data_IF_380629048165
#
_entry.id   IF_380629048165
#
_cell.length_a   1.000
_cell.length_b   1.000
_cell.length_c   1.000
_cell.angle_alpha   90.00
_cell.angle_beta   90.00
_cell.angle_gamma   90.00
#
_symmetry.space_group_name_H-M   'P 1'
#
loop_
_entity.id
_entity.type
_entity.pdbx_description
1 polymer ?
#
# COMPACT_ATOMS: atom_id res chain seq x y z
N UNK A 1 -9.35 9.95 -28.16
CA UNK A 1 -9.65 9.68 -26.94
C UNK A 1 -9.30 10.82 -25.94
N UNK A 2 -11.03 10.63 -25.29
CA UNK A 2 -11.07 11.86 -24.39
C UNK A 2 -11.03 11.66 -23.22
N UNK A 3 -9.45 12.17 -22.55
CA UNK A 3 -9.39 12.26 -21.04
C UNK A 3 -10.72 11.74 -20.25
N UNK A 4 -10.97 10.95 -19.69
CA UNK A 4 -12.18 11.52 -18.41
C UNK A 4 -11.53 13.18 -17.35
N UNK A 5 -12.61 13.83 -17.44
CA UNK A 5 -12.68 15.12 -16.49
C UNK A 5 -12.91 14.42 -15.45
N UNK A 6 -12.07 13.91 -14.59
CA UNK A 6 -11.57 13.25 -13.56
C UNK A 6 -11.62 14.39 -12.44
N UNK A 7 -12.70 14.85 -11.63
CA UNK A 7 -12.37 16.25 -11.15
C UNK A 7 -11.82 15.76 -9.70
N UNK A 8 -10.76 14.95 -9.98
CA UNK A 8 -10.67 14.80 -7.84
C UNK A 8 -9.59 16.12 -7.28
N UNK A 9 -10.23 16.07 -5.98
CA UNK A 9 -9.56 17.08 -5.23
C UNK A 9 -8.43 16.83 -4.56
N UNK A 10 -6.84 17.84 -4.90
CA UNK A 10 -5.78 17.16 -4.08
C UNK A 10 -6.00 16.78 -2.99
N UNK A 11 -7.11 17.63 -2.04
CA UNK A 11 -7.27 17.61 -0.61
C UNK A 11 -7.56 16.27 -0.40
N UNK A 12 -8.38 15.45 -1.04
CA UNK A 12 -9.40 13.95 -1.03
C UNK A 12 -8.41 12.92 -1.67
N UNK A 13 -7.43 13.17 -2.64
CA UNK A 13 -5.99 12.58 -3.10
C UNK A 13 -4.78 12.80 -2.50
N UNK A 14 -4.47 13.27 -1.50
CA UNK A 14 -3.36 13.01 -0.02
C UNK A 14 -4.29 12.45 0.44
N UNK A 15 -5.25 12.88 1.07
CA UNK A 15 -6.09 11.73 2.04
C UNK A 15 -6.21 10.12 1.99
N UNK A 16 -6.59 9.83 0.44
CA UNK A 16 -6.90 8.76 0.06
C UNK A 16 -5.54 7.97 0.52
N UNK A 17 -4.79 8.38 -0.22
CA UNK A 17 -3.08 8.30 -0.21
C UNK A 17 -2.70 8.01 1.25
N UNK A 18 -2.64 9.06 2.11
CA UNK A 18 -2.27 8.63 3.31
C UNK A 18 -2.88 7.19 3.53
N UNK A 19 -4.02 7.51 3.51
CA UNK A 19 -5.01 5.45 4.15
C UNK A 19 -4.50 4.48 3.34
N UNK A 20 -4.04 4.60 2.47
CA UNK A 20 -3.30 3.23 1.90
C UNK A 20 -1.74 2.98 2.29
N UNK A 21 -1.18 4.29 2.59
CA UNK A 21 -0.09 4.38 3.42
C UNK A 21 0.31 3.30 4.57
N UNK A 22 -0.48 4.06 5.21
CA UNK A 22 -1.38 3.50 6.73
C UNK A 22 -1.48 2.18 6.72
N UNK A 23 -2.65 1.40 5.80
CA UNK A 23 -3.06 0.22 5.83
C UNK A 23 -2.22 -1.26 5.08
N UNK A 24 -1.07 -0.44 4.01
CA UNK A 24 -0.37 -0.94 3.31
C UNK A 24 0.97 -1.10 4.76
N UNK A 25 1.50 0.26 5.25
CA UNK A 25 2.51 -0.11 6.36
C UNK A 25 1.59 -1.06 7.66
N UNK A 26 0.54 -0.86 8.23
CA UNK A 26 0.15 -1.79 9.44
C UNK A 26 -0.15 -3.61 8.62
N UNK A 27 -0.73 -3.51 7.39
CA UNK A 27 -0.31 -4.77 6.83
C UNK A 27 0.67 -5.44 6.90
N UNK A 28 1.84 -4.98 6.37
CA UNK A 28 2.82 -5.67 6.06
C UNK A 28 4.12 -5.68 7.55
N UNK A 29 3.53 -5.35 8.47
CA UNK A 29 4.12 -5.34 10.23
C UNK A 29 3.41 -5.92 10.81
N UNK A 30 2.23 -6.57 10.26
CA UNK A 30 1.53 -7.66 10.95
C UNK A 30 1.84 -8.74 10.35
N UNK A 31 2.95 -8.93 9.08
CA UNK A 31 2.73 -10.06 7.79
C UNK A 31 4.66 -10.40 8.35
N UNK A 32 5.23 -9.11 9.20
CA UNK A 32 6.70 -9.90 9.55
C UNK A 32 6.45 -9.98 10.73
N UNK A 33 5.30 -9.95 11.39
CA UNK A 33 5.17 -10.41 12.94
C UNK A 33 5.87 -12.19 12.78
N UNK A 34 6.51 -12.50 13.73
CA UNK A 34 6.76 -13.73 14.14
C UNK A 34 5.54 -14.68 14.55
N UNK A 35 4.54 -13.90 15.12
CA UNK A 35 3.13 -15.02 15.61
C UNK A 35 2.13 -14.88 14.18
N UNK A 36 2.23 -14.09 13.25
CA UNK A 36 1.07 -14.19 12.13
C UNK A 36 1.07 -15.62 11.51
N UNK A 37 1.73 -16.00 11.50
CA UNK A 37 1.86 -17.53 10.87
C UNK A 37 2.25 -18.52 11.99
N UNK A 38 2.43 -18.51 13.38
CA UNK A 38 2.72 -19.84 14.56
C UNK A 38 1.85 -21.06 13.51
N UNK A 39 2.35 -21.81 12.97
CA UNK A 39 2.13 -23.33 12.50
C UNK A 39 2.57 -24.02 14.28
N UNK A 40 1.95 -24.35 14.93
CA UNK A 40 1.47 -24.91 16.24
C UNK A 40 1.82 -26.79 15.68
N UNK A 41 3.10 -26.97 16.16
CA UNK A 41 4.02 -28.40 15.53
C UNK A 41 3.06 -29.45 16.98
N UNK A 42 1.80 -29.64 16.72
CA UNK A 42 0.73 -30.50 17.60
C UNK A 42 0.34 -31.43 16.49
N UNK A 43 1.28 -31.82 15.67
CA UNK A 43 1.41 -32.97 14.91
C UNK A 43 2.39 -34.02 14.38
N UNK A 44 2.76 -35.07 15.00
CA UNK A 44 3.37 -36.07 14.06
C UNK A 44 4.72 -36.08 13.50
N UNK A 45 5.79 -36.38 13.80
CA UNK A 45 6.96 -36.63 13.25
C UNK A 45 6.78 -37.60 12.26
N UNK A 46 6.91 -37.44 10.67
CA UNK A 46 7.09 -38.32 10.19
C UNK A 46 5.79 -38.05 8.59
N UNK A 47 4.81 -36.75 8.64
CA UNK A 47 3.99 -36.52 7.80
C UNK A 47 4.80 -35.23 6.70
N UNK A 48 5.20 -35.62 5.75
CA UNK A 48 5.36 -34.62 4.25
C UNK A 48 4.54 -33.53 4.46
N UNK A 49 3.45 -33.49 5.23
CA UNK A 49 2.33 -32.30 4.96
C UNK A 49 2.32 -31.42 6.01
N UNK A 50 3.00 -31.35 7.32
CA UNK A 50 3.83 -30.43 7.95
C UNK A 50 4.75 -29.22 7.28
N UNK A 51 5.84 -29.96 6.78
CA UNK A 51 6.70 -29.17 5.49
C UNK A 51 5.72 -28.59 4.67
N UNK A 52 5.19 -29.67 3.71
CA UNK A 52 4.31 -28.00 2.87
C UNK A 52 3.76 -27.03 3.54
N UNK A 53 2.81 -27.22 4.65
CA UNK A 53 2.03 -26.45 5.20
C UNK A 53 2.94 -25.27 6.10
N UNK A 54 4.18 -25.60 6.28
CA UNK A 54 5.02 -24.39 6.58
C UNK A 54 5.22 -23.53 5.54
N UNK A 55 5.64 -24.63 4.07
CA UNK A 55 6.26 -24.06 3.50
C UNK A 55 5.08 -23.03 2.58
N UNK A 56 3.59 -23.42 2.40
CA UNK A 56 2.32 -22.42 2.19
C UNK A 56 2.24 -21.28 2.92
N UNK A 57 2.38 -21.18 3.74
CA UNK A 57 2.37 -20.37 5.08
C UNK A 57 3.09 -19.26 4.64
N UNK A 58 4.53 -19.89 4.54
CA UNK A 58 5.93 -18.49 4.40
C UNK A 58 5.30 -17.73 2.91
N UNK A 59 5.44 -18.44 1.86
CA UNK A 59 5.09 -18.13 0.68
C UNK A 59 3.67 -16.74 0.81
N UNK A 60 2.28 -17.48 1.29
CA UNK A 60 1.54 -16.57 1.50
C UNK A 60 1.57 -15.52 2.31
N UNK A 61 2.31 -15.56 3.28
CA UNK A 61 3.36 -14.70 3.90
C UNK A 61 4.12 -13.54 2.92
N UNK A 62 5.20 -13.88 2.48
CA UNK A 62 5.87 -13.58 1.21
C UNK A 62 5.04 -12.57 0.38
N UNK A 63 3.89 -12.90 -0.05
CA UNK A 63 3.10 -12.56 -0.96
C UNK A 63 1.74 -11.48 -0.74
N UNK A 64 1.62 -11.51 0.72
CA UNK A 64 1.06 -10.16 1.34
C UNK A 64 1.87 -9.73 1.84
N UNK A 65 2.87 -9.98 2.16
CA UNK A 65 3.93 -7.99 2.34
C UNK A 65 4.41 -7.52 1.05
N UNK A 66 4.19 -8.34 -0.06
CA UNK A 66 4.30 -7.89 -1.56
C UNK A 66 3.94 -6.76 -1.93
N UNK A 67 2.32 -7.39 -1.71
CA UNK A 67 1.14 -6.42 -1.87
C UNK A 67 1.19 -5.39 -0.82
N UNK A 68 1.29 -5.59 0.22
CA UNK A 68 0.82 -4.59 1.41
C UNK A 68 2.10 -3.10 0.85
N UNK A 69 3.36 -3.85 0.28
CA UNK A 69 4.30 -2.84 -0.08
C UNK A 69 4.06 -1.95 -1.54
N UNK A 70 3.65 -2.83 -2.45
CA UNK A 70 2.85 -2.05 -3.56
C UNK A 70 1.22 -1.20 -3.36
N UNK A 71 0.63 -1.60 -1.98
CA UNK A 71 -0.42 -0.64 -1.84
C UNK A 71 0.23 0.60 -1.08
N UNK A 72 1.40 0.71 -0.18
CA UNK A 72 2.05 1.91 0.55
C UNK A 72 2.84 2.35 -0.70
N UNK A 73 3.03 1.82 -1.92
CA UNK A 73 3.66 2.64 -3.54
C UNK A 73 2.47 3.30 -4.16
N UNK A 74 1.20 3.19 -4.10
CA UNK A 74 0.37 3.64 -4.44
C UNK A 74 0.09 4.86 -4.01
N UNK A 75 -0.17 4.45 -2.63
CA UNK A 75 -0.42 5.58 -1.42
C UNK A 75 1.02 7.12 -1.98
N UNK A 76 1.66 6.61 -1.92
CA UNK A 76 3.05 7.63 -1.95
C UNK A 76 2.62 8.10 -3.77
N UNK A 77 2.44 7.24 -4.51
CA UNK A 77 2.09 8.03 -6.02
C UNK A 77 0.79 9.12 -5.46
N UNK A 78 -0.04 9.10 -4.88
CA UNK A 78 -1.26 9.73 -4.97
C UNK A 78 -0.98 11.20 -4.02
N UNK A 79 -0.75 11.10 -3.17
CA UNK A 79 0.53 11.61 -2.35
C UNK A 79 1.17 12.96 -3.34
N UNK A 80 2.28 12.22 -3.84
CA UNK A 80 2.88 12.83 -4.82
C UNK A 80 2.24 13.71 -5.87
N UNK A 81 1.42 13.23 -6.44
CA UNK A 81 0.60 13.62 -7.21
C UNK A 81 -0.67 15.05 -6.93
N UNK A 82 -1.36 14.76 -5.83
CA UNK A 82 -1.45 16.13 -5.11
C UNK A 82 -0.61 17.02 -4.56
N UNK A 83 0.53 16.58 -3.93
CA UNK A 83 1.49 17.87 -3.88
C UNK A 83 1.70 18.29 -5.23
N UNK A 84 2.00 17.90 -6.40
CA UNK A 84 2.51 18.31 -7.93
C UNK A 84 1.21 19.34 -8.56
N UNK A 85 -0.18 18.95 -8.15
CA UNK A 85 -1.63 19.92 -8.23
C UNK A 85 -1.36 20.73 -7.46
N UNK A 86 -1.43 20.75 -6.13
CA UNK A 86 -1.14 22.40 -5.50
C UNK A 86 -0.15 23.01 -5.56
N UNK A 87 1.16 22.72 -6.31
CA UNK A 87 1.89 23.35 -6.84
C UNK A 87 1.60 24.03 -7.70
N UNK A 88 1.17 23.05 -8.87
CA UNK A 88 0.41 23.80 -10.28
C UNK A 88 -0.36 24.71 -10.24
N UNK A 89 -1.25 24.53 -9.32
CA UNK A 89 -2.32 26.01 -8.84
C UNK A 89 -2.03 27.12 -8.04
N UNK A 90 -0.79 26.70 -7.18
CA UNK A 90 -0.44 27.93 -6.86
C UNK A 90 0.82 29.04 -7.39
N UNK A 91 1.20 27.95 -8.61
CA UNK A 91 1.57 29.28 -9.89
C UNK A 91 0.62 29.19 -10.68
N UNK A 92 -0.27 29.09 -10.93
CA UNK A 92 -1.39 29.95 -11.59
C UNK A 92 -1.81 31.12 -10.69
N UNK A 93 -2.09 30.67 -9.50
CA UNK A 93 -2.61 31.45 -8.99
C UNK A 93 -1.65 32.49 -8.72
N UNK A 94 -0.20 32.93 -8.12
CA UNK A 94 0.51 34.15 -8.72
C UNK A 94 0.50 34.65 -9.76
N UNK A 95 0.80 33.61 -11.08
CA UNK A 95 0.69 34.28 -12.35
C UNK A 95 -0.22 35.13 -12.73
N UNK A 96 -1.65 34.78 -12.05
CA UNK A 96 -3.22 35.12 -12.27
C UNK A 96 -3.64 36.76 -11.54
N UNK A 97 -2.09 37.12 -10.26
CA UNK A 97 -2.31 37.94 -9.34
C UNK A 97 -1.35 39.26 -10.33
N UNK A 98 -0.30 39.07 -10.85
CA UNK A 98 1.22 39.47 -11.38
C UNK A 98 0.53 40.12 -12.65
N UNK A 99 -0.33 39.65 -13.30
CA UNK A 99 -0.56 40.55 -14.35
C UNK A 99 -2.33 41.38 -14.13
#
# INVERSE_FOLDING_TARGET
MVEPDVRVNPVDLDAAGSELVELGTALADAMRSPDALRTDPAFSAGFSSVGATARLAELWRSDIVRHADEVVGQGNAMRAAADAWRTADGAVADRLRAG
#
